data_IF_995661577809
#
_entry.id   IF_995661577809
#
_cell.length_a   1.000
_cell.length_b   1.000
_cell.length_c   1.000
_cell.angle_alpha   90.00
_cell.angle_beta   90.00
_cell.angle_gamma   90.00
#
_symmetry.space_group_name_H-M   'P 1'
#
loop_
_entity.id
_entity.type
_entity.pdbx_description
1 polymer ?
#
# COMPACT_ATOMS: atom_id res chain seq x y z
N UNK A 1 -42.34 -4.83 2.19
CA UNK A 1 -41.44 -5.50 3.78
C UNK A 1 -40.24 -5.64 2.99
N UNK A 2 -39.90 -5.51 1.51
CA UNK A 2 -38.48 -5.63 1.25
C UNK A 2 -37.85 -4.37 1.16
N UNK A 3 -38.88 -3.05 1.12
CA UNK A 3 -38.38 -1.85 1.16
C UNK A 3 -38.32 -1.17 2.10
N UNK A 4 -38.25 -1.65 3.10
CA UNK A 4 -38.00 -1.75 4.59
C UNK A 4 -36.26 -1.81 5.31
N UNK A 5 -35.73 -2.79 4.40
CA UNK A 5 -34.38 -3.34 4.32
C UNK A 5 -33.41 -2.77 3.34
N UNK A 6 -33.96 -2.19 2.54
CA UNK A 6 -32.82 -1.39 1.60
C UNK A 6 -32.68 -0.35 1.69
N UNK A 7 -31.02 -0.21 2.00
CA UNK A 7 -30.58 1.40 2.78
C UNK A 7 -29.66 1.12 3.61
N UNK A 8 -29.80 0.02 4.14
CA UNK A 8 -28.77 -0.09 5.50
C UNK A 8 -27.84 -1.66 5.22
N UNK A 9 -27.22 -1.47 4.31
CA UNK A 9 -26.01 -2.34 4.22
C UNK A 9 -26.38 -3.66 2.98
N UNK A 10 -27.81 -3.47 2.66
CA UNK A 10 -28.59 -4.99 2.22
C UNK A 10 -28.62 -4.67 0.80
N UNK A 11 -28.41 -5.19 -0.06
CA UNK A 11 -28.43 -5.04 -1.58
C UNK A 11 -28.98 -6.27 -2.32
N UNK A 12 -29.43 -5.97 -3.30
CA UNK A 12 -29.77 -7.17 -4.64
C UNK A 12 -29.11 -7.31 -5.83
N UNK A 13 -28.32 -8.25 -5.74
CA UNK A 13 -27.47 -8.37 -6.65
C UNK A 13 -27.80 -9.20 -8.43
N UNK A 14 -27.59 -8.57 -9.21
CA UNK A 14 -28.00 -9.20 -10.55
C UNK A 14 -26.58 -9.19 -11.65
N UNK A 15 -26.56 -10.23 -11.95
CA UNK A 15 -24.89 -10.55 -12.91
C UNK A 15 -25.56 -10.91 -14.14
N UNK A 16 -25.77 -9.71 -15.44
CA UNK A 16 -26.03 -10.25 -16.17
C UNK A 16 -27.31 -11.31 -17.09
N UNK A 17 -28.61 -11.50 -16.11
CA UNK A 17 -29.29 -12.40 -16.60
C UNK A 17 -30.75 -12.14 -15.23
N UNK A 18 -31.60 -13.21 -15.71
CA UNK A 18 -32.62 -12.66 -14.45
C UNK A 18 -33.02 -13.43 -13.23
N UNK A 19 -31.53 -13.85 -12.57
CA UNK A 19 -31.39 -14.60 -11.02
C UNK A 19 -31.25 -13.58 -9.90
N UNK A 20 -31.82 -13.01 -9.64
CA UNK A 20 -31.45 -11.85 -8.57
C UNK A 20 -31.12 -12.79 -7.04
N UNK A 21 -29.62 -12.30 -6.73
CA UNK A 21 -29.14 -12.69 -5.43
C UNK A 21 -29.08 -11.65 -4.58
N UNK A 22 -29.75 -11.66 -3.26
CA UNK A 22 -29.60 -11.15 -2.07
C UNK A 22 -27.89 -11.00 -1.11
N UNK A 23 -27.74 -9.70 -1.37
CA UNK A 23 -26.49 -9.68 -0.64
C UNK A 23 -26.64 -9.10 0.83
N UNK A 24 -26.21 -9.60 1.69
CA UNK A 24 -26.34 -8.47 3.09
C UNK A 24 -25.34 -8.37 3.52
N UNK A 25 -24.96 -6.83 3.09
CA UNK A 25 -23.49 -6.30 3.61
C UNK A 25 -24.20 -5.71 4.63
N UNK A 26 -22.98 -6.00 6.20
CA UNK A 26 -22.85 -5.11 7.60
C UNK A 26 -22.88 -3.59 6.97
N UNK A 27 -24.12 -2.88 7.85
CA UNK A 27 -24.09 -1.40 7.54
C UNK A 27 -23.49 -0.88 9.08
N UNK A 28 -22.61 -0.17 9.15
CA UNK A 28 -21.98 0.58 10.24
C UNK A 28 -22.37 2.25 10.07
N UNK A 29 -22.90 2.84 11.84
CA UNK A 29 -23.32 4.29 10.92
C UNK A 29 -22.33 5.24 11.41
N UNK A 30 -21.72 6.21 11.01
CA UNK A 30 -21.22 6.92 11.22
C UNK A 30 -21.05 7.10 12.69
N UNK A 31 -22.13 7.75 13.57
CA UNK A 31 -22.10 7.25 14.59
C UNK A 31 -21.74 5.94 15.54
N UNK A 32 -22.00 4.92 15.03
CA UNK A 32 -20.95 3.69 15.53
C UNK A 32 -19.64 3.34 15.71
N UNK A 33 -19.43 4.31 14.11
CA UNK A 33 -17.94 4.81 14.14
C UNK A 33 -17.51 5.31 14.93
N UNK A 34 -17.83 6.27 15.65
CA UNK A 34 -17.36 7.61 16.48
C UNK A 34 -17.00 6.59 17.76
N UNK A 35 -18.11 6.16 18.14
CA UNK A 35 -18.15 5.91 19.49
C UNK A 35 -17.29 5.05 19.83
N UNK A 36 -17.13 3.42 18.57
CA UNK A 36 -15.72 3.00 18.75
C UNK A 36 -14.77 3.79 18.53
N UNK A 37 -14.56 4.25 17.77
CA UNK A 37 -13.10 5.11 17.67
C UNK A 37 -12.96 5.80 18.98
N UNK A 38 -13.80 6.50 19.70
CA UNK A 38 -13.75 7.24 21.06
C UNK A 38 -13.36 5.94 22.03
N UNK A 39 -14.28 4.96 21.98
CA UNK A 39 -13.46 3.91 23.30
C UNK A 39 -12.14 3.13 22.34
N UNK A 40 -11.70 3.13 21.80
CA UNK A 40 -10.67 3.07 21.53
C UNK A 40 -9.28 3.88 22.27
N UNK A 41 -9.80 5.06 21.79
CA UNK A 41 -9.23 6.23 22.24
C UNK A 41 -8.89 6.34 23.90
N UNK A 42 -9.86 5.90 24.27
CA UNK A 42 -10.23 5.77 25.49
C UNK A 42 -9.43 4.56 26.40
N UNK A 43 -8.66 3.93 25.45
CA UNK A 43 -8.25 2.25 26.20
C UNK A 43 -6.83 3.40 26.62
N UNK A 44 -6.56 3.00 27.69
CA UNK A 44 -4.90 3.69 28.05
C UNK A 44 -3.96 3.18 27.03
N UNK A 45 -3.10 3.17 26.24
CA UNK A 45 -2.45 2.73 25.50
C UNK A 45 -1.02 2.62 26.20
N UNK A 46 -0.55 3.18 27.24
CA UNK A 46 0.42 3.41 28.24
C UNK A 46 1.16 1.94 28.31
N UNK A 47 1.00 1.17 28.00
CA UNK A 47 1.26 -0.55 27.57
C UNK A 47 1.85 -0.59 26.44
N UNK A 48 1.92 0.02 25.48
CA UNK A 48 2.08 -0.16 24.08
C UNK A 48 3.62 0.89 23.88
N UNK A 49 4.73 0.31 24.15
CA UNK A 49 5.99 0.36 23.68
C UNK A 49 6.28 1.45 22.41
N UNK A 50 6.31 2.73 23.16
CA UNK A 50 7.01 3.96 22.30
C UNK A 50 7.61 3.90 20.45
N UNK A 51 7.60 2.56 19.64
CA UNK A 51 8.13 2.50 18.66
C UNK A 51 7.14 2.01 17.82
N UNK A 52 6.03 2.21 17.84
CA UNK A 52 4.75 2.05 16.57
C UNK A 52 3.07 3.26 17.20
N UNK A 53 3.86 4.25 16.80
CA UNK A 53 2.91 5.21 16.22
C UNK A 53 2.54 4.75 15.00
N UNK A 54 1.39 3.84 15.04
CA UNK A 54 0.74 3.89 13.49
C UNK A 54 0.34 5.72 13.12
N UNK A 55 1.32 6.13 12.03
CA UNK A 55 1.23 7.80 11.66
C UNK A 55 -0.29 7.37 10.66
N UNK A 56 -1.34 7.84 10.55
CA UNK A 56 -2.00 7.85 9.90
C UNK A 56 -2.01 9.04 9.20
N UNK A 57 -0.63 8.85 8.46
CA UNK A 57 0.08 10.01 6.81
C UNK A 57 -0.94 9.22 6.20
N UNK A 58 -2.30 9.31 5.58
CA UNK A 58 -3.00 9.66 4.08
C UNK A 58 -2.20 10.71 3.38
N UNK A 59 -0.87 10.08 2.86
CA UNK A 59 -0.47 10.58 1.92
C UNK A 59 -0.96 11.57 1.27
N UNK A 60 -0.77 12.85 1.36
CA UNK A 60 -1.28 14.37 0.64
C UNK A 60 -0.21 14.33 -0.12
N UNK A 61 -0.58 14.24 -1.43
CA UNK A 61 0.95 13.97 -2.06
C UNK A 61 0.81 15.71 -2.54
N UNK A 62 2.03 16.16 -1.34
CA UNK A 62 2.66 17.44 -1.58
C UNK A 62 4.33 17.15 -1.44
N UNK A 63 5.11 17.59 -1.94
CA UNK A 63 6.56 17.84 -2.41
C UNK A 63 6.68 18.55 -1.22
N UNK A 64 8.29 17.82 -0.82
CA UNK A 64 9.31 18.29 0.08
C UNK A 64 9.63 18.08 1.72
N UNK A 65 10.93 17.46 1.59
CA UNK A 65 11.48 17.41 2.14
C UNK A 65 11.06 16.38 3.32
N UNK A 66 12.01 15.18 3.89
CA UNK A 66 12.94 14.81 4.40
C UNK A 66 13.39 14.57 5.83
N UNK A 67 12.72 13.67 6.58
CA UNK A 67 12.98 13.61 7.73
C UNK A 67 13.56 11.79 7.59
N UNK A 68 14.95 11.33 8.32
CA UNK A 68 15.31 10.25 8.17
C UNK A 68 14.42 9.54 9.72
N UNK A 69 14.05 7.94 9.21
CA UNK A 69 13.59 7.23 10.41
C UNK A 69 14.53 6.07 10.39
N UNK A 70 15.86 6.00 10.64
CA UNK A 70 16.42 5.24 10.96
C UNK A 70 16.07 3.65 11.18
N UNK A 71 16.14 2.98 10.84
CA UNK A 71 15.95 1.22 11.42
C UNK A 71 17.12 0.31 10.61
N UNK A 72 17.99 0.10 11.75
CA UNK A 72 18.96 -0.58 11.09
C UNK A 72 18.87 -2.08 11.06
N UNK A 73 18.73 -2.83 10.09
CA UNK A 73 18.91 -4.37 9.95
C UNK A 73 19.81 -4.32 8.61
N UNK A 74 20.93 -4.53 8.76
CA UNK A 74 21.79 -3.89 7.75
C UNK A 74 22.27 -2.95 6.81
N UNK A 75 23.72 -2.67 7.77
CA UNK A 75 24.09 -1.29 7.33
C UNK A 75 24.80 -1.21 5.46
N UNK A 76 23.38 -0.85 5.12
CA UNK A 76 24.07 -0.41 3.57
C UNK A 76 23.20 0.84 3.72
N UNK A 77 23.69 1.88 3.20
CA UNK A 77 23.39 3.25 2.98
C UNK A 77 21.77 2.80 2.37
N UNK A 78 20.90 4.05 1.84
CA UNK A 78 20.07 4.10 0.88
C UNK A 78 20.68 3.62 -1.13
N UNK A 79 21.52 4.01 -1.19
CA UNK A 79 22.58 3.51 -1.93
C UNK A 79 22.58 2.12 -2.15
N UNK A 80 23.27 1.22 -1.16
CA UNK A 80 23.09 0.11 -1.04
C UNK A 80 22.06 -0.61 -1.30
N UNK A 81 20.79 -0.20 -0.83
CA UNK A 81 19.73 -0.79 -0.50
C UNK A 81 19.56 -0.81 -2.47
N UNK A 82 19.69 0.05 -3.10
CA UNK A 82 19.50 0.90 -4.25
C UNK A 82 19.90 -0.45 -5.39
N UNK A 83 21.36 -0.27 -5.22
CA UNK A 83 22.18 -1.10 -5.76
C UNK A 83 21.66 -2.78 -5.64
N UNK A 84 21.37 -3.25 -4.83
CA UNK A 84 20.57 -4.73 -4.52
C UNK A 84 19.42 -4.73 -5.22
N UNK A 85 19.09 -4.05 -5.11
CA UNK A 85 17.69 -3.80 -6.29
C UNK A 85 17.89 -3.83 -7.10
N UNK A 86 19.09 -3.11 -7.90
CA UNK A 86 19.43 -2.71 -9.48
C UNK A 86 19.85 -4.20 -9.52
N UNK A 87 20.66 -5.03 -9.21
CA UNK A 87 21.22 -6.43 -9.04
C UNK A 87 20.40 -7.33 -9.28
N UNK A 88 19.12 -7.61 -8.49
CA UNK A 88 18.33 -8.22 -8.47
C UNK A 88 16.99 -8.02 -9.79
N UNK A 89 17.12 -7.21 -10.24
CA UNK A 89 16.49 -6.61 -11.32
C UNK A 89 17.11 -6.92 -12.79
N UNK A 90 18.05 -6.45 -13.01
CA UNK A 90 19.25 -7.13 -13.89
C UNK A 90 19.18 -8.87 -14.19
N UNK A 91 19.18 -9.41 -12.94
CA UNK A 91 19.76 -10.51 -12.71
C UNK A 91 17.95 -11.34 -12.93
N UNK A 92 16.62 -10.78 -12.72
CA UNK A 92 15.77 -11.88 -12.76
C UNK A 92 15.15 -11.30 -13.97
N UNK A 93 15.23 -10.28 -14.26
CA UNK A 93 14.55 -9.49 -15.73
C UNK A 93 13.26 -9.18 -14.96
N UNK A 94 12.96 -8.59 -14.13
CA UNK A 94 11.71 -8.85 -13.35
C UNK A 94 11.31 -7.05 -13.24
N UNK A 95 11.47 -6.04 -13.25
CA UNK A 95 11.59 -4.88 -13.03
C UNK A 95 9.87 -4.41 -12.83
N UNK A 96 9.73 -5.02 -11.56
CA UNK A 96 8.08 -4.55 -11.13
C UNK A 96 8.21 -4.37 -9.24
N UNK A 97 7.64 -4.00 -8.98
CA UNK A 97 7.05 -3.26 -7.82
C UNK A 97 7.12 -4.29 -6.55
N UNK A 98 6.06 -5.35 -6.82
CA UNK A 98 5.56 -6.26 -5.93
C UNK A 98 6.86 -7.15 -6.05
N UNK A 99 7.84 -7.21 -7.14
CA UNK A 99 9.12 -8.29 -6.84
C UNK A 99 9.91 -7.79 -6.34
N UNK A 100 10.50 -6.44 -6.78
CA UNK A 100 11.71 -6.31 -5.37
C UNK A 100 11.10 -5.97 -3.84
N UNK A 101 9.46 -5.51 -3.71
CA UNK A 101 8.93 -5.73 -2.89
C UNK A 101 9.80 -7.07 -1.49
N UNK A 102 8.96 -8.29 -2.66
CA UNK A 102 9.43 -9.94 -2.17
C UNK A 102 10.68 -10.07 -1.60
N UNK A 103 11.39 -9.83 -2.89
CA UNK A 103 12.37 -10.01 -2.62
C UNK A 103 13.87 -8.87 -1.58
N UNK A 104 13.35 -7.93 -1.60
CA UNK A 104 14.03 -7.14 -0.58
C UNK A 104 13.68 -7.03 1.07
N UNK A 105 12.35 -8.07 1.12
CA UNK A 105 11.22 -8.08 2.25
C UNK A 105 11.12 -6.13 3.14
N UNK A 106 10.72 -5.90 1.98
CA UNK A 106 10.86 -4.03 2.07
C UNK A 106 9.17 -3.91 2.11
N UNK A 107 9.18 -2.48 2.54
CA UNK A 107 7.12 -2.14 2.35
C UNK A 107 7.26 -1.79 0.50
N UNK A 108 5.69 -1.38 1.00
CA UNK A 108 5.59 -0.99 -1.12
C UNK A 108 5.68 0.03 -1.55
N UNK A 109 5.92 0.88 -0.58
CA UNK A 109 5.99 2.37 -0.74
C UNK A 109 7.58 2.59 -0.87
N UNK A 110 8.35 1.86 -0.05
CA UNK A 110 9.99 1.80 -0.46
C UNK A 110 10.33 1.06 -1.89
N UNK A 111 9.66 0.11 -1.97
CA UNK A 111 9.19 -0.76 -3.05
C UNK A 111 9.35 0.17 -4.33
N UNK A 112 8.11 1.13 -4.20
CA UNK A 112 8.27 1.88 -5.44
C UNK A 112 8.61 3.28 -5.54
N UNK A 113 9.76 3.64 -4.49
CA UNK A 113 10.74 4.76 -4.77
C UNK A 113 12.16 4.52 -5.65
N UNK A 114 12.20 2.93 -4.68
CA UNK A 114 13.20 2.01 -5.75
C UNK A 114 13.13 1.87 -6.88
N UNK A 115 12.05 1.71 -7.62
CA UNK A 115 11.62 1.17 -9.03
C UNK A 115 11.55 2.80 -9.72
N UNK A 116 10.97 3.74 -8.88
CA UNK A 116 10.88 5.01 -9.72
C UNK A 116 12.62 5.60 -9.64
N UNK A 117 13.64 5.89 -8.62
CA UNK A 117 14.50 5.87 -8.68
C UNK A 117 15.53 5.43 -9.89
N UNK A 118 14.94 4.10 -10.05
CA UNK A 118 15.61 3.20 -11.69
C UNK A 118 15.40 3.14 -12.59
N UNK A 119 13.74 3.97 -13.00
CA UNK A 119 13.57 5.05 -14.20
C UNK A 119 13.93 6.11 -14.56
N UNK A 120 14.49 7.20 -13.30
CA UNK A 120 14.73 8.27 -13.26
C UNK A 120 16.89 8.00 -13.22
N UNK A 121 17.00 7.68 -13.40
CA UNK A 121 18.69 6.65 -13.36
C UNK A 121 18.60 6.08 -14.99
N UNK A 122 17.83 5.82 -15.61
CA UNK A 122 17.72 5.23 -16.77
C UNK A 122 17.91 3.66 -16.83
N UNK A 123 17.63 3.35 -16.19
CA UNK A 123 18.03 1.47 -15.45
C UNK A 123 16.77 0.62 -15.82
N UNK A 124 15.59 0.90 -15.91
CA UNK A 124 14.07 0.31 -16.15
C UNK A 124 13.54 2.11 -17.41
N UNK A 125 12.70 1.24 -18.35
CA UNK A 125 11.77 2.42 -18.69
C UNK A 125 10.65 2.43 -18.37
N UNK A 126 9.97 3.34 -18.56
CA UNK A 126 8.57 4.01 -18.17
C UNK A 126 7.79 2.60 -18.56
N UNK A 127 7.04 2.49 -17.72
CA UNK A 127 6.06 1.61 -17.73
C UNK A 127 4.63 1.85 -19.03
N UNK A 128 4.94 0.72 -19.98
CA UNK A 128 3.39 0.37 -20.63
C UNK A 128 2.08 0.87 -20.62
N UNK A 129 1.57 0.51 -21.41
CA UNK A 129 -0.57 0.38 -21.11
C UNK A 129 -0.44 -0.24 -20.09
N UNK A 130 -0.18 -1.65 -20.32
CA UNK A 130 0.25 -2.38 -19.48
C UNK A 130 0.72 -2.35 -17.98
N UNK A 131 1.19 -1.51 -17.48
CA UNK A 131 1.91 -1.28 -16.38
C UNK A 131 3.36 -2.35 -16.45
N UNK A 132 3.95 -2.59 -17.42
CA UNK A 132 4.91 -3.59 -17.65
C UNK A 132 6.03 -2.47 -17.71
N UNK A 133 7.42 -2.69 -17.46
CA UNK A 133 8.77 -2.02 -17.52
C UNK A 133 10.31 -3.03 -18.22
N UNK A 134 10.56 -2.18 -18.79
CA UNK A 134 11.60 -2.79 -19.82
C UNK A 134 13.20 -2.27 -18.81
N UNK A 135 13.99 -3.31 -19.21
CA UNK A 135 15.32 -2.74 -18.51
C UNK A 135 15.99 -2.10 -19.75
N UNK A 136 16.55 -0.87 -19.32
CA UNK A 136 17.14 -0.08 -20.75
C UNK A 136 18.65 -0.39 -20.64
N UNK A 137 19.27 -0.60 -19.23
CA UNK A 137 20.94 -0.94 -19.52
C UNK A 137 21.47 -2.02 -20.04
N UNK A 138 22.22 -2.11 -21.13
CA UNK A 138 22.97 -3.46 -20.80
C UNK A 138 24.77 -3.05 -20.17
#
# INVERSE_FOLDING_TARGET
GAEQLLGQGDMIFMSGGSKMTRVHGPFCSDTEIENIVNYIKSQDLSEFEEGEQISFEVPIPNSSSDESANFSDGSGSDDDLYNRAVMIVKRDKKPSISYVQRQLRIGYNRAATLIEKMEENGVISAPNISGKREILEE
#
